data_IF_046381813214
#
_entry.id   IF_046381813214
#
_cell.length_a   1.000
_cell.length_b   1.000
_cell.length_c   1.000
_cell.angle_alpha   90.00
_cell.angle_beta   90.00
_cell.angle_gamma   90.00
#
_symmetry.space_group_name_H-M   'P 1'
#
loop_
_entity.id
_entity.type
_entity.pdbx_description
1 polymer ?
#
# COMPACT_ATOMS: atom_id res chain seq x y z
N UNK A 1 22.50 -10.18 9.21
CA UNK A 1 22.81 -8.78 9.47
C UNK A 1 21.79 -8.10 8.84
N UNK A 2 21.19 -8.60 7.14
CA UNK A 2 20.70 -7.20 6.23
C UNK A 2 19.42 -7.62 6.53
N UNK A 3 19.08 -8.52 7.44
CA UNK A 3 17.35 -8.52 7.45
C UNK A 3 16.67 -7.48 8.33
N UNK A 4 17.16 -6.82 9.40
CA UNK A 4 16.85 -5.64 10.22
C UNK A 4 16.90 -4.61 9.47
N UNK A 5 17.92 -3.84 9.05
CA UNK A 5 17.43 -2.59 8.72
C UNK A 5 16.72 -2.41 7.53
N UNK A 6 16.65 -3.48 6.05
CA UNK A 6 15.77 -3.14 5.74
C UNK A 6 14.21 -3.16 6.02
N UNK A 7 13.70 -3.91 6.86
CA UNK A 7 12.38 -3.89 8.10
C UNK A 7 12.27 -2.42 8.30
N UNK A 8 13.57 -1.98 8.98
CA UNK A 8 13.18 -0.53 9.51
C UNK A 8 13.20 0.72 8.69
N UNK A 9 13.91 0.68 7.11
CA UNK A 9 14.10 1.04 6.30
C UNK A 9 12.41 1.56 5.46
N UNK A 10 11.73 0.38 5.25
CA UNK A 10 10.46 0.49 4.78
C UNK A 10 9.34 0.63 5.84
N UNK A 11 9.76 0.77 7.29
CA UNK A 11 8.35 0.78 7.92
C UNK A 11 8.48 2.69 8.13
N UNK A 12 9.51 3.21 8.28
CA UNK A 12 9.80 4.11 8.15
C UNK A 12 9.55 5.23 6.69
N UNK A 13 8.98 4.74 5.57
CA UNK A 13 7.65 5.04 4.81
C UNK A 13 6.54 5.24 5.39
N UNK A 14 6.02 4.65 6.38
CA UNK A 14 4.84 5.09 6.98
C UNK A 14 4.63 6.25 7.86
N UNK A 15 4.00 7.16 7.28
CA UNK A 15 3.73 8.78 7.70
C UNK A 15 2.02 9.24 8.57
N UNK A 16 1.47 8.20 9.15
CA UNK A 16 0.49 8.26 9.68
C UNK A 16 -0.76 8.59 8.30
N UNK A 17 -0.57 9.35 7.31
CA UNK A 17 -1.15 9.37 6.11
C UNK A 17 -1.12 8.99 5.35
N UNK A 18 0.15 8.38 5.13
CA UNK A 18 -0.03 7.28 3.84
C UNK A 18 1.53 6.45 3.87
N UNK A 19 1.95 6.20 2.40
CA UNK A 19 3.15 5.73 2.54
C UNK A 19 4.11 6.18 1.33
N UNK A 20 5.04 6.64 1.30
CA UNK A 20 6.01 7.08 0.44
C UNK A 20 7.24 6.41 -0.08
N UNK A 21 7.36 6.17 -1.41
CA UNK A 21 8.48 5.62 -2.10
C UNK A 21 10.15 6.09 -1.43
N UNK A 22 10.06 7.41 -0.59
CA UNK A 22 11.28 7.76 -0.88
C UNK A 22 11.02 9.03 0.79
N UNK A 23 12.43 9.41 1.65
CA UNK A 23 11.91 10.33 2.82
C UNK A 23 12.02 11.48 1.86
N UNK A 24 11.19 12.62 2.46
CA UNK A 24 10.77 13.68 2.41
C UNK A 24 10.35 14.20 0.79
N UNK A 25 9.57 12.82 0.32
CA UNK A 25 8.33 12.64 -0.78
C UNK A 25 7.27 12.31 -0.13
N UNK A 26 6.10 13.24 -1.42
CA UNK A 26 4.80 12.97 -1.08
C UNK A 26 4.22 11.55 -1.46
N UNK A 27 3.29 11.31 -0.50
CA UNK A 27 2.63 9.87 -0.31
C UNK A 27 1.66 9.47 -1.70
N UNK A 28 1.84 7.83 -1.81
CA UNK A 28 1.22 6.87 -3.34
C UNK A 28 0.90 5.97 -2.73
N UNK A 29 -0.51 6.17 -3.38
CA UNK A 29 -1.25 4.61 -2.47
C UNK A 29 -0.46 3.58 -3.62
N UNK A 30 -0.10 3.37 -4.37
CA UNK A 30 1.04 2.14 -4.63
C UNK A 30 1.82 2.02 -3.71
N UNK A 31 3.00 2.62 -2.92
CA UNK A 31 3.49 2.28 -2.43
C UNK A 31 2.94 1.69 -1.42
N UNK A 32 1.56 1.58 -1.04
CA UNK A 32 0.84 0.78 0.41
C UNK A 32 0.95 -0.71 -0.67
N UNK A 33 1.47 -0.90 -1.43
CA UNK A 33 1.59 -2.38 -2.39
C UNK A 33 2.91 -2.36 -1.95
N UNK A 34 3.83 -1.66 -2.73
CA UNK A 34 5.08 -2.23 -2.80
C UNK A 34 6.08 -2.18 -1.30
N UNK A 35 5.96 -1.71 -0.33
CA UNK A 35 5.95 -1.47 0.98
C UNK A 35 5.60 -2.79 1.83
N UNK A 36 4.43 -2.78 1.88
CA UNK A 36 3.38 -4.38 2.45
C UNK A 36 4.00 -5.33 1.87
N UNK A 37 3.52 -5.56 0.70
CA UNK A 37 4.84 -6.75 -0.20
C UNK A 37 5.70 -7.04 0.39
N UNK A 38 6.61 -6.32 0.30
CA UNK A 38 7.89 -6.34 0.60
C UNK A 38 8.74 -6.82 2.32
N UNK A 39 7.67 -6.08 3.30
CA UNK A 39 7.49 -6.25 5.05
C UNK A 39 6.71 -8.17 5.08
N UNK A 40 5.47 -8.37 4.21
CA UNK A 40 5.38 -9.46 3.73
C UNK A 40 5.94 -10.53 3.21
N UNK A 41 6.84 -10.36 2.65
CA UNK A 41 8.01 -10.93 1.61
C UNK A 41 9.08 -11.70 2.98
N UNK A 42 9.63 -10.64 4.16
CA UNK A 42 10.23 -10.92 4.92
C UNK A 42 9.55 -11.46 6.46
N UNK A 43 8.57 -12.09 6.28
CA UNK A 43 7.64 -12.71 7.33
C UNK A 43 6.94 -11.35 8.40
N UNK A 44 7.12 -10.33 7.93
CA UNK A 44 6.83 -8.95 8.85
C UNK A 44 5.02 -9.25 9.40
N UNK A 45 4.80 -9.10 10.68
CA UNK A 45 3.37 -9.20 11.24
C UNK A 45 2.81 -7.53 10.90
N UNK A 46 2.10 -7.46 10.01
CA UNK A 46 2.06 -5.62 9.58
C UNK A 46 1.07 -5.20 10.69
N UNK A 47 0.01 -6.15 11.27
CA UNK A 47 -0.56 -5.34 12.49
C UNK A 47 0.06 -4.91 13.59
N UNK A 48 1.08 -5.90 13.65
CA UNK A 48 2.32 -5.54 14.80
C UNK A 48 3.17 -4.24 14.51
N UNK A 49 3.03 -4.48 13.39
CA UNK A 49 4.40 -3.41 12.86
C UNK A 49 3.52 -1.95 12.18
N UNK A 50 2.41 -1.77 12.10
CA UNK A 50 1.39 -0.48 11.37
C UNK A 50 0.24 -0.52 12.37
N UNK A 51 -0.43 0.70 12.36
CA UNK A 51 -1.84 0.81 12.66
C UNK A 51 -2.52 0.57 10.93
N UNK A 52 -2.58 -0.35 10.73
CA UNK A 52 -3.11 -0.90 9.30
C UNK A 52 -4.45 -0.32 8.90
N UNK A 53 -5.05 -0.16 9.95
CA UNK A 53 -6.88 0.70 9.54
C UNK A 53 -6.64 2.30 9.20
N UNK A 54 -5.35 2.92 9.39
CA UNK A 54 -4.75 4.02 8.93
C UNK A 54 -4.87 3.87 7.19
N UNK A 55 -3.80 2.68 7.48
CA UNK A 55 -3.07 2.62 6.36
C UNK A 55 -4.64 1.77 5.17
N UNK A 56 -5.66 1.37 5.90
CA UNK A 56 -6.75 0.99 4.30
C UNK A 56 -7.52 2.24 4.33
N UNK A 57 -7.66 3.38 5.50
CA UNK A 57 -8.32 4.57 5.10
C UNK A 57 -7.82 5.04 4.11
N UNK A 58 -6.48 5.18 4.30
CA UNK A 58 -5.60 6.11 3.23
C UNK A 58 -6.00 5.50 1.90
N UNK A 59 -5.91 3.96 1.30
CA UNK A 59 -6.11 3.83 0.26
C UNK A 59 -7.74 4.24 -0.21
N UNK A 60 -8.23 3.99 0.44
CA UNK A 60 -10.21 4.19 0.58
C UNK A 60 -10.15 5.67 0.31
N UNK A 61 -9.33 6.27 0.95
CA UNK A 61 -9.28 8.08 0.24
C UNK A 61 -9.37 8.14 -0.88
N UNK A 62 -8.30 7.15 -1.63
CA UNK A 62 -7.74 7.97 -3.41
C UNK A 62 -9.12 6.42 -4.02
N UNK A 63 -9.82 6.07 -3.53
CA UNK A 63 -10.74 5.39 -4.28
C UNK A 63 -11.92 6.87 -4.85
N UNK A 64 -12.32 6.59 -6.42
CA UNK A 64 -13.25 7.09 -7.11
C UNK A 64 -14.56 7.10 -6.59
N UNK A 65 -15.35 7.51 -6.00
CA UNK A 65 -17.01 6.88 -5.78
C UNK A 65 -17.76 7.29 -6.56
N UNK A 66 -17.80 7.73 -7.74
CA UNK A 66 -18.35 8.33 -8.90
C UNK A 66 -18.34 7.52 -10.03
N UNK A 67 -16.83 7.51 -10.34
CA UNK A 67 -16.32 7.13 -11.55
C UNK A 67 -15.43 5.49 -11.60
N UNK A 68 -15.35 5.18 -9.98
CA UNK A 68 -14.77 4.29 -9.95
C UNK A 68 -13.21 4.01 -9.92
N UNK A 69 -12.60 3.12 -9.61
CA UNK A 69 -10.97 2.99 -9.72
C UNK A 69 -10.03 3.63 -8.23
N UNK A 70 -8.79 4.01 -8.26
CA UNK A 70 -7.98 4.38 -7.31
C UNK A 70 -6.87 5.45 -8.39
N UNK A 71 -6.99 6.57 -7.43
CA UNK A 71 -5.57 7.83 -7.98
C UNK A 71 -4.35 7.50 -7.41
N UNK A 72 -4.03 8.64 -7.30
CA UNK A 72 -2.38 8.79 -6.47
C UNK A 72 -2.63 8.43 -5.02
N UNK A 73 -3.26 10.30 -4.97
CA UNK A 73 -3.54 10.48 -3.55
C UNK A 73 -5.16 10.90 -3.39
N UNK A 74 -5.50 11.07 -2.31
CA UNK A 74 -7.27 11.16 -1.51
C UNK A 74 -7.87 12.29 -2.53
N UNK A 75 -9.00 11.78 -3.14
CA UNK A 75 -9.83 12.48 -3.18
C UNK A 75 -10.54 13.35 -2.94
N UNK A 76 -10.55 13.02 -1.44
CA UNK A 76 -10.89 14.61 -0.61
C UNK A 76 -10.73 15.84 -1.23
N UNK A 77 -11.25 16.98 -0.97
CA UNK A 77 -11.21 18.24 -1.27
C UNK A 77 -10.25 18.83 -0.25
N UNK A 78 -9.19 18.91 -0.89
CA UNK A 78 -8.17 19.58 -0.32
C UNK A 78 -8.15 21.26 -0.02
N UNK A 79 -8.64 21.52 0.84
CA UNK A 79 -8.95 23.57 1.15
C UNK A 79 -8.31 23.98 0.02
N UNK A 80 -8.35 24.97 -0.57
CA UNK A 80 -7.45 25.64 -1.85
C UNK A 80 -6.98 26.71 -1.61
N UNK A 81 -7.23 27.25 -0.01
CA UNK A 81 -6.59 28.07 0.70
C UNK A 81 -4.97 28.14 1.13
N UNK A 82 -4.02 27.40 0.16
CA UNK A 82 -2.76 27.85 -0.19
C UNK A 82 -2.23 28.37 -1.57
N UNK A 83 -2.18 29.83 -1.52
CA UNK A 83 -1.96 30.91 -2.44
C UNK A 83 -0.79 30.43 -3.13
N UNK A 84 -1.17 29.81 -4.50
CA UNK A 84 -0.62 30.22 -6.07
C UNK A 84 -1.27 29.30 -6.93
N UNK A 85 -2.32 30.43 -7.26
CA UNK A 85 -3.38 29.59 -7.93
C UNK A 85 -2.87 29.42 -9.72
N UNK A 86 -2.74 28.20 -10.11
CA UNK A 86 -3.36 27.70 -11.53
C UNK A 86 -1.99 26.59 -12.24
N UNK A 87 -1.02 26.89 -11.63
CA UNK A 87 0.00 25.64 -12.25
C UNK A 87 -0.09 24.23 -11.48
N UNK A 88 -0.21 24.84 -10.22
CA UNK A 88 -0.09 23.65 -9.35
C UNK A 88 -1.73 22.58 -9.32
N UNK A 89 -2.48 23.80 -9.85
CA UNK A 89 -4.15 22.88 -10.26
C UNK A 89 -4.02 22.19 -11.10
N UNK A 90 -3.63 22.27 -12.19
CA UNK A 90 -3.61 21.05 -13.20
C UNK A 90 -2.95 20.04 -12.92
N UNK A 91 -1.64 20.30 -11.78
CA UNK A 91 -1.01 18.60 -11.45
C UNK A 91 -1.60 17.94 -10.39
N UNK A 92 -2.28 18.85 -9.32
CA UNK A 92 -3.42 18.43 -8.47
C UNK A 92 -4.52 17.17 -9.45
N UNK A 93 -5.17 18.04 -10.12
CA UNK A 93 -5.76 17.36 -10.95
C UNK A 93 -5.61 15.83 -11.63
N UNK A 94 -4.35 15.91 -11.92
CA UNK A 94 -3.89 14.59 -13.13
C UNK A 94 -4.00 13.35 -11.57
N UNK A 95 -2.89 14.17 -10.52
CA UNK A 95 -2.46 13.25 -9.58
C UNK A 95 -4.03 12.66 -8.79
N UNK A 96 -5.11 13.56 -8.79
CA UNK A 96 -6.65 13.11 -8.66
C UNK A 96 -7.26 11.76 -9.61
N UNK A 97 -6.62 12.26 -10.72
CA UNK A 97 -7.63 10.80 -11.78
C UNK A 97 -6.93 9.69 -11.32
N UNK A 98 -7.89 8.85 -11.65
CA UNK A 98 -8.44 7.21 -11.56
C UNK A 98 -7.14 7.10 -12.67
N UNK A 99 -6.71 5.78 -12.57
CA UNK A 99 -5.83 4.82 -13.99
C UNK A 99 -5.88 3.41 -13.18
N UNK A 100 -5.48 2.35 -14.03
CA UNK A 100 -5.43 1.00 -14.02
C UNK A 100 -4.46 0.70 -13.59
N UNK A 101 -3.32 1.63 -13.26
CA UNK A 101 -1.99 1.19 -12.33
C UNK A 101 -2.68 1.22 -10.81
N UNK A 102 -2.84 2.09 -10.31
CA UNK A 102 -3.49 3.00 -8.63
C UNK A 102 -4.45 2.15 -8.44
N UNK A 103 -5.39 1.87 -9.34
CA UNK A 103 -6.26 1.04 -8.97
C UNK A 103 -6.22 -0.34 -8.82
N UNK A 104 -5.12 -1.18 -9.87
CA UNK A 104 -4.49 -2.71 -9.53
C UNK A 104 -3.55 -2.48 -8.21
N UNK A 105 -2.94 -1.74 -8.40
CA UNK A 105 -2.19 -1.62 -6.83
C UNK A 105 -2.84 -1.79 -5.47
N UNK A 106 -3.75 -0.93 -5.46
CA UNK A 106 -4.47 -0.52 -4.47
C UNK A 106 -5.76 -1.73 -3.49
N UNK A 107 -5.77 -1.97 -4.77
CA UNK A 107 -6.83 -3.50 -4.47
C UNK A 107 -6.02 -4.62 -4.00
N UNK A 108 -4.63 -5.01 -4.71
CA UNK A 108 -3.50 -5.94 -4.23
C UNK A 108 -3.14 -5.39 -2.73
N UNK A 109 -2.71 -4.14 -2.32
CA UNK A 109 -2.86 -3.47 -1.10
C UNK A 109 -3.81 -3.93 0.11
N UNK A 110 -4.66 -4.00 -0.48
CA UNK A 110 -6.06 -4.13 0.36
C UNK A 110 -6.14 -5.90 0.82
N UNK A 111 -5.81 -6.64 -0.59
CA UNK A 111 -6.02 -7.94 -0.13
C UNK A 111 -4.45 -8.48 0.81
N UNK A 112 -3.35 -7.73 0.18
CA UNK A 112 -2.62 -8.44 1.04
C UNK A 112 -2.85 -7.96 2.50
N UNK A 113 -2.88 -7.10 3.04
CA UNK A 113 -3.35 -6.44 4.41
C UNK A 113 -4.23 -7.67 4.99
N UNK A 114 -5.48 -7.55 4.18
CA UNK A 114 -6.51 -8.85 4.70
C UNK A 114 -5.68 -9.97 5.09
N UNK A 115 -4.75 -10.52 4.02
CA UNK A 115 -4.58 -11.95 4.20
C UNK A 115 -3.21 -11.66 5.20
N UNK A 116 -2.59 -11.10 5.51
CA UNK A 116 -1.37 -11.27 6.41
C UNK A 116 -1.67 -11.16 7.69
N UNK A 117 -2.96 -10.23 7.89
CA UNK A 117 -3.69 -10.08 9.53
C UNK A 117 -4.26 -11.50 9.76
N UNK A 118 -4.78 -11.85 8.55
CA UNK A 118 -5.87 -13.19 8.87
C UNK A 118 -4.79 -14.52 9.37
N UNK A 119 -3.48 -14.50 8.25
CA UNK A 119 -2.82 -15.53 8.61
C UNK A 119 -1.87 -15.60 10.05
N UNK A 120 -1.23 -13.88 10.62
CA UNK A 120 -0.71 -14.24 11.97
C UNK A 120 -2.05 -14.05 13.05
N UNK A 121 -3.46 -13.85 12.85
CA UNK A 121 -4.36 -13.85 13.81
C UNK A 121 -4.33 -15.90 13.73
N UNK A 122 -4.80 -16.13 12.70
CA UNK A 122 -4.48 -17.98 13.31
C UNK A 122 -3.35 -18.44 13.90
N UNK A 123 -1.79 -18.09 13.05
CA UNK A 123 -0.95 -18.38 13.61
C UNK A 123 -0.61 -18.53 14.91
N UNK A 124 -1.09 -16.90 15.46
CA UNK A 124 -0.63 -16.59 16.53
C UNK A 124 -1.85 -16.72 18.15
N UNK A 125 -3.02 -17.68 17.82
CA UNK A 125 -4.21 -18.18 18.21
C UNK A 125 -4.77 -16.62 18.82
N UNK A 126 -4.66 -15.67 18.18
CA UNK A 126 -5.29 -14.19 18.88
C UNK A 126 -6.46 -14.03 18.54
N UNK A 127 -7.52 -13.61 19.88
CA UNK A 127 -8.62 -13.81 19.64
C UNK A 127 -9.58 -12.52 18.95
N UNK A 128 -8.71 -11.90 18.73
CA UNK A 128 -9.35 -10.12 17.87
C UNK A 128 -8.62 -9.81 17.63
N UNK A 129 -8.47 -9.56 16.45
CA UNK A 129 -7.83 -7.95 15.60
C UNK A 129 -9.22 -7.77 14.49
N UNK A 130 -9.86 -6.56 15.00
CA UNK A 130 -10.84 -5.34 14.15
C UNK A 130 -10.47 -5.24 13.00
N UNK A 131 -10.46 -5.66 11.91
CA UNK A 131 -10.11 -5.18 11.01
C UNK A 131 -11.70 -4.26 10.15
N UNK A 132 -10.76 -3.25 10.13
CA UNK A 132 -12.10 -2.47 9.10
C UNK A 132 -13.63 -2.16 10.89
N UNK A 133 -12.76 -1.55 11.31
CA UNK A 133 -13.56 -0.62 12.51
C UNK A 133 -15.12 -0.72 12.03
N UNK A 134 -16.40 -1.37 12.41
CA UNK A 134 -17.57 -0.98 12.34
C UNK A 134 -17.76 -1.36 10.24
N UNK A 135 -16.90 -1.23 9.45
CA UNK A 135 -17.46 -1.25 8.47
C UNK A 135 -17.84 -2.74 7.62
N UNK A 136 -18.75 -2.86 7.79
CA UNK A 136 -18.95 -4.51 6.98
C UNK A 136 -18.06 -4.07 5.55
N UNK A 137 -17.38 -5.17 4.96
CA UNK A 137 -16.76 -5.13 4.07
C UNK A 137 -17.70 -5.82 2.68
N UNK A 138 -18.40 -5.32 1.74
CA UNK A 138 -19.46 -5.62 1.20
C UNK A 138 -19.27 -6.96 0.56
N UNK A 139 -19.70 -8.20 0.27
CA UNK A 139 -19.88 -9.15 0.00
C UNK A 139 -18.81 -9.28 -1.52
N UNK A 140 -19.18 -8.92 -2.00
CA UNK A 140 -18.60 -8.44 -3.36
C UNK A 140 -17.37 -8.20 -3.26
N UNK A 141 -16.81 -7.40 -2.83
CA UNK A 141 -15.35 -7.17 -2.25
C UNK A 141 -14.82 -8.71 -1.83
N UNK A 142 -15.27 -9.11 -0.79
CA UNK A 142 -14.41 -10.63 -0.07
C UNK A 142 -14.51 -11.26 -1.22
N UNK A 143 -15.48 -11.55 -2.09
CA UNK A 143 -14.97 -12.80 -3.47
C UNK A 143 -13.76 -12.31 -4.11
N UNK A 144 -13.53 -10.65 -4.69
CA UNK A 144 -12.46 -10.44 -5.04
C UNK A 144 -11.27 -10.37 -4.19
N UNK A 145 -11.50 -10.23 -2.86
CA UNK A 145 -10.13 -10.14 -2.48
C UNK A 145 -9.43 -11.25 -2.44
N UNK A 146 -10.56 -12.58 -1.98
CA UNK A 146 -9.93 -13.76 -2.17
C UNK A 146 -9.61 -14.40 -3.62
N UNK A 147 -9.88 -14.13 -4.13
CA UNK A 147 -9.35 -14.27 -6.26
C UNK A 147 -8.44 -13.84 -6.38
N UNK A 148 -8.40 -12.58 -5.86
CA UNK A 148 -7.02 -11.73 -6.16
C UNK A 148 -5.61 -12.39 -4.89
N UNK A 149 -6.38 -13.09 -3.63
CA UNK A 149 -5.59 -13.87 -2.91
C UNK A 149 -4.66 -14.74 -3.50
N UNK A 150 -5.43 -15.87 -4.55
CA UNK A 150 -4.55 -16.71 -5.34
C UNK A 150 -4.07 -16.09 -5.87
N UNK A 151 -4.15 -15.40 -7.27
CA UNK A 151 -3.21 -14.68 -7.99
C UNK A 151 -1.88 -13.98 -7.66
N UNK A 152 -2.13 -13.57 -6.13
CA UNK A 152 -1.37 -12.51 -5.48
C UNK A 152 -0.01 -13.57 -4.52
N UNK A 153 -0.80 -14.65 -4.54
CA UNK A 153 0.29 -15.99 -3.96
C UNK A 153 0.99 -15.95 -5.04
N UNK A 154 0.33 -16.21 -6.21
CA UNK A 154 1.28 -16.74 -6.86
C UNK A 154 2.38 -16.29 -7.56
N UNK A 155 2.11 -14.59 -7.71
CA UNK A 155 2.82 -13.24 -7.78
C UNK A 155 3.91 -12.96 -7.25
N UNK A 156 3.46 -13.07 -5.67
CA UNK A 156 4.05 -12.58 -4.52
C UNK A 156 5.47 -13.34 -4.70
N UNK A 157 5.17 -14.76 -4.84
CA UNK A 157 6.15 -15.79 -5.40
C UNK A 157 6.87 -15.94 -6.35
N UNK A 158 6.65 -14.92 -7.65
CA UNK A 158 7.23 -14.79 -8.53
C UNK A 158 8.05 -13.49 -8.76
N UNK A 159 7.11 -12.48 -7.74
CA UNK A 159 7.76 -10.89 -7.88
C UNK A 159 9.34 -11.23 -6.28
N UNK A 160 8.85 -12.38 -5.62
CA UNK A 160 10.18 -12.23 -4.65
C UNK A 160 11.22 -12.78 -6.28
N UNK A 161 10.82 -13.43 -6.98
CA UNK A 161 12.29 -13.61 -8.09
C UNK A 161 12.14 -12.17 -8.45
N UNK A 162 11.27 -11.11 -9.09
CA UNK A 162 11.87 -10.05 -9.95
C UNK A 162 12.62 -9.42 -8.57
N UNK A 163 12.07 -9.18 -7.35
CA UNK A 163 12.21 -8.11 -6.61
C UNK A 163 13.87 -8.70 -6.26
N UNK A 164 14.20 -9.64 -5.77
CA UNK A 164 15.64 -9.97 -5.89
C UNK A 164 16.37 -9.42 -7.00
N UNK A 165 16.02 -9.98 -8.28
CA UNK A 165 16.87 -8.84 -9.80
C UNK A 165 16.53 -7.71 -9.38
N UNK A 166 16.03 -6.69 -9.10
CA UNK A 166 15.72 -5.31 -8.91
C UNK A 166 16.34 -4.84 -7.85
N UNK A 167 16.41 -5.50 -6.79
CA UNK A 167 17.22 -5.15 -5.56
C UNK A 167 19.12 -5.81 -6.26
N UNK A 168 18.97 -6.37 -7.24
CA UNK A 168 20.76 -6.26 -7.64
C UNK A 168 20.79 -5.19 -8.55
N UNK A 169 20.23 -4.86 -8.88
CA UNK A 169 19.67 -3.36 -10.18
C UNK A 169 20.12 -2.44 -9.65
N UNK A 170 19.70 -2.03 -8.43
CA UNK A 170 19.41 -0.85 -7.71
C UNK A 170 20.62 -0.71 -6.79
N UNK A 171 21.21 -2.00 -6.30
CA UNK A 171 22.11 -1.92 -5.43
C UNK A 171 23.64 -1.97 -6.29
N UNK A 172 23.32 -3.03 -7.32
CA UNK A 172 24.73 -2.52 -8.26
C UNK A 172 25.14 -0.98 -8.62
N UNK A 173 24.28 -0.42 -8.52
CA UNK A 173 24.64 0.95 -9.04
C UNK A 173 24.98 2.46 -8.23
N UNK A 174 24.92 1.29 -6.82
CA UNK A 174 25.55 1.75 -5.63
C UNK A 174 26.67 1.88 -5.25
N UNK A 175 27.66 0.95 -6.21
CA UNK A 175 28.98 0.26 -5.60
C UNK A 175 29.91 0.93 -6.84
N UNK A 176 29.65 2.16 -7.69
CA UNK A 176 30.13 2.47 -9.04
C UNK A 176 30.56 4.10 -8.67
N UNK A 177 30.48 4.67 -7.57
CA UNK A 177 31.37 6.25 -6.97
C UNK A 177 31.04 5.77 -5.62
#
# INVERSE_FOLDING_TARGET
MIKMCDIKWLCERYDNFGINGRVGKDHDVCYSWWVLSSLSSLNVNLGKAFNVNIIINFILKCQDKVNGGFSRIGQDEYNINKKCMNYFKNENFFFKQTDQFHSFFSLCALSLIYYNIHYYMKKERLKKYELFDQISIPKHINDVLRILFFILLKCIYKTIFICHNFYYIIFLNHQIL
#
